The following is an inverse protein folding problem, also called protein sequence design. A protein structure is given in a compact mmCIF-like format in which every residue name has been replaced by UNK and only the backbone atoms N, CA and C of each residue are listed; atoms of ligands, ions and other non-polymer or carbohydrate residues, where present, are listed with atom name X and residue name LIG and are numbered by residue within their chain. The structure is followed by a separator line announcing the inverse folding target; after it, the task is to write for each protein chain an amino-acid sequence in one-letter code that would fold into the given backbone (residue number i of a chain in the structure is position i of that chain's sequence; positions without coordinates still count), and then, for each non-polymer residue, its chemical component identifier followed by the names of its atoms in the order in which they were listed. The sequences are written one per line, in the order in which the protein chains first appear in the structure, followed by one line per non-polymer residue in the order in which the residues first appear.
data_IF_873444676130
#
_entry.id   IF_873444676130
#
_cell.length_a   1.000
_cell.length_b   1.000
_cell.length_c   1.000
_cell.angle_alpha   90.00
_cell.angle_beta   90.00
_cell.angle_gamma   90.00
#
_symmetry.space_group_name_H-M   'P 1'
#
loop_
_entity.id
_entity.type
_entity.pdbx_description
1 polymer ?
#
# COMPACT_ATOMS: atom_id res chain seq x y z
N UNK A 1 16.18 -17.99 -27.59
CA UNK A 1 18.08 -17.18 -28.64
C UNK A 1 17.68 -15.59 -27.27
N UNK A 2 16.78 -14.89 -27.20
CA UNK A 2 16.95 -13.45 -27.06
C UNK A 2 16.96 -13.48 -25.87
N UNK A 3 16.56 -14.99 -25.21
CA UNK A 3 16.58 -14.44 -23.43
C UNK A 3 18.06 -15.16 -22.79
N UNK A 4 19.07 -15.46 -23.76
CA UNK A 4 20.69 -15.79 -23.52
C UNK A 4 21.10 -14.65 -23.26
N UNK A 5 20.62 -13.21 -22.95
CA UNK A 5 21.23 -11.93 -22.26
C UNK A 5 22.18 -11.08 -23.14
N UNK A 6 22.38 -12.03 -24.32
CA UNK A 6 23.17 -11.13 -25.35
C UNK A 6 22.49 -10.45 -26.53
N UNK A 7 22.41 -8.71 -26.77
CA UNK A 7 22.03 -8.31 -27.91
C UNK A 7 21.93 -9.32 -29.08
N UNK A 8 20.78 -9.07 -30.26
CA UNK A 8 20.74 -10.05 -31.29
C UNK A 8 19.97 -9.50 -32.78
N UNK A 9 20.67 -9.13 -33.62
CA UNK A 9 19.91 -8.35 -34.41
C UNK A 9 19.15 -9.17 -35.21
N UNK A 10 17.70 -8.22 -35.77
CA UNK A 10 17.02 -9.20 -36.79
C UNK A 10 17.34 -10.16 -37.78
N UNK A 11 19.01 -9.42 -38.64
CA UNK A 11 19.16 -10.67 -39.14
C UNK A 11 20.02 -12.08 -38.70
N UNK A 12 20.72 -11.70 -37.91
CA UNK A 12 20.82 -13.20 -37.01
C UNK A 12 19.54 -13.79 -36.38
N UNK A 13 18.56 -13.09 -36.05
CA UNK A 13 17.23 -13.88 -35.19
C UNK A 13 16.68 -14.52 -36.56
N UNK A 14 16.50 -13.64 -37.95
CA UNK A 14 16.16 -14.80 -38.81
C UNK A 14 16.61 -16.00 -39.80
N UNK A 15 18.07 -15.26 -39.79
CA UNK A 15 18.92 -16.64 -40.26
C UNK A 15 18.58 -17.73 -39.01
N UNK A 16 18.91 -17.33 -37.64
CA UNK A 16 18.78 -19.25 -36.99
C UNK A 16 17.72 -19.51 -36.26
N UNK A 17 16.44 -18.80 -37.28
CA UNK A 17 14.78 -19.32 -37.18
C UNK A 17 14.66 -20.10 -38.38
N UNK A 18 15.34 -19.95 -39.60
CA UNK A 18 14.97 -20.24 -40.90
C UNK A 18 13.89 -19.61 -41.80
N UNK A 19 14.11 -17.94 -41.53
CA UNK A 19 12.80 -16.98 -42.08
C UNK A 19 13.86 -16.09 -42.41
N UNK A 20 12.62 -15.84 -43.14
CA UNK A 20 13.16 -14.18 -43.85
C UNK A 20 13.16 -12.69 -42.86
N UNK A 21 14.12 -11.82 -42.68
CA UNK A 21 13.73 -11.11 -42.00
C UNK A 21 12.82 -10.23 -41.79
N UNK A 22 12.33 -9.81 -43.67
CA UNK A 22 11.01 -9.52 -43.76
C UNK A 22 9.75 -9.67 -43.08
N UNK A 23 9.82 -11.41 -42.82
CA UNK A 23 9.03 -11.87 -42.57
C UNK A 23 8.71 -12.33 -40.56
N UNK A 24 10.18 -11.65 -40.17
CA UNK A 24 9.94 -11.76 -38.83
C UNK A 24 9.87 -10.63 -38.61
N UNK A 25 9.69 -9.36 -39.31
CA UNK A 25 9.63 -7.55 -39.09
C UNK A 25 8.20 -7.66 -37.71
N UNK A 26 7.42 -8.07 -38.45
CA UNK A 26 5.89 -7.85 -38.05
C UNK A 26 5.83 -8.73 -36.28
N UNK A 27 6.60 -9.75 -36.24
CA UNK A 27 6.13 -10.76 -34.64
C UNK A 27 7.73 -9.62 -33.55
N UNK A 28 8.86 -9.27 -34.53
CA UNK A 28 9.45 -8.56 -33.47
C UNK A 28 8.84 -7.09 -33.05
N UNK A 29 7.95 -6.54 -34.17
CA UNK A 29 7.20 -5.06 -33.57
C UNK A 29 6.25 -5.55 -32.40
N UNK A 30 5.67 -6.79 -32.87
CA UNK A 30 4.33 -6.90 -31.75
C UNK A 30 5.34 -7.15 -29.73
N UNK A 31 6.32 -7.86 -30.12
CA UNK A 31 7.03 -8.35 -29.43
C UNK A 31 7.62 -7.29 -28.22
N UNK A 32 7.91 -6.01 -29.01
CA UNK A 32 8.71 -4.59 -28.66
C UNK A 32 7.54 -4.17 -28.07
N UNK A 33 6.14 -4.47 -28.95
CA UNK A 33 5.21 -3.29 -28.04
C UNK A 33 4.48 -4.05 -26.90
N UNK A 34 4.52 -5.24 -27.04
CA UNK A 34 4.36 -6.02 -25.69
C UNK A 34 5.71 -5.58 -24.56
N UNK A 35 6.14 -4.97 -24.45
CA UNK A 35 7.68 -5.08 -23.69
C UNK A 35 8.25 -6.33 -23.81
N UNK A 36 8.26 -7.16 -24.48
CA UNK A 36 9.22 -8.19 -24.38
C UNK A 36 10.12 -8.12 -24.85
N UNK A 37 10.52 -7.56 -25.70
CA UNK A 37 11.58 -7.20 -26.08
C UNK A 37 12.09 -5.72 -26.69
N UNK A 38 13.36 -5.34 -26.16
CA UNK A 38 13.87 -4.10 -26.23
C UNK A 38 14.76 -3.82 -27.76
N UNK A 39 14.24 -2.90 -28.46
CA UNK A 39 15.33 -2.43 -29.47
C UNK A 39 15.95 -1.12 -29.48
N UNK A 40 17.09 -2.35 -29.50
CA UNK A 40 18.21 -0.94 -29.81
C UNK A 40 19.08 -0.80 -30.92
N UNK A 41 18.86 0.99 -30.97
CA UNK A 41 19.31 0.88 -32.79
C UNK A 41 20.98 0.67 -32.82
N UNK A 42 21.30 0.31 -33.32
CA UNK A 42 22.47 -0.35 -34.23
C UNK A 42 23.26 -1.67 -33.25
N UNK A 43 22.22 -1.78 -32.12
CA UNK A 43 22.79 -3.13 -31.32
C UNK A 43 21.72 -4.01 -31.45
N UNK A 44 20.74 -4.26 -31.66
CA UNK A 44 19.64 -5.33 -31.79
C UNK A 44 18.57 -5.09 -31.19
N UNK A 45 18.18 -6.56 -30.66
CA UNK A 45 16.88 -6.81 -29.84
C UNK A 45 17.44 -7.46 -28.86
N UNK A 46 17.24 -6.95 -27.50
CA UNK A 46 17.38 -7.69 -26.01
C UNK A 46 16.04 -7.83 -25.21
N UNK A 47 15.88 -9.38 -24.59
CA UNK A 47 14.94 -9.46 -24.23
C UNK A 47 14.83 -8.63 -22.86
N UNK A 48 13.59 -7.98 -22.62
CA UNK A 48 13.34 -7.48 -22.21
C UNK A 48 12.87 -8.31 -21.04
N UNK A 49 13.44 -7.97 -19.65
CA UNK A 49 13.74 -9.14 -18.24
C UNK A 49 12.53 -8.07 -17.50
N UNK A 50 11.91 -6.91 -17.99
CA UNK A 50 10.15 -6.86 -17.76
C UNK A 50 9.25 -8.32 -18.15
N UNK A 51 9.34 -8.71 -17.03
CA UNK A 51 8.10 -9.61 -17.35
C UNK A 51 6.65 -8.82 -16.83
N UNK A 52 5.86 -9.83 -17.77
CA UNK A 52 4.17 -9.01 -17.85
C UNK A 52 4.38 -8.50 -15.94
N UNK A 53 4.78 -9.62 -14.79
CA UNK A 53 4.82 -8.82 -13.65
C UNK A 53 5.75 -7.32 -13.32
N UNK A 54 6.19 -7.14 -14.32
CA UNK A 54 7.28 -5.79 -14.00
C UNK A 54 6.12 -4.47 -14.59
N UNK A 55 5.39 -4.85 -15.44
CA UNK A 55 4.54 -3.94 -15.78
C UNK A 55 3.42 -3.88 -14.82
N UNK A 56 2.98 -4.40 -14.31
CA UNK A 56 1.98 -4.66 -13.12
C UNK A 56 2.36 -4.17 -11.56
N UNK A 57 3.67 -4.62 -11.59
CA UNK A 57 4.30 -3.99 -10.49
C UNK A 57 4.47 -2.19 -10.35
N UNK A 58 5.15 -2.39 -11.71
CA UNK A 58 5.54 -0.63 -11.76
C UNK A 58 4.31 0.10 -11.60
N UNK A 59 2.97 -0.24 -12.42
CA UNK A 59 1.58 0.31 -12.13
C UNK A 59 1.19 0.27 -11.07
N UNK A 60 1.34 -0.58 -10.04
CA UNK A 60 1.15 -0.70 -8.55
C UNK A 60 1.59 0.36 -7.64
N UNK A 61 2.94 0.64 -8.21
CA UNK A 61 3.79 1.46 -7.70
C UNK A 61 3.91 2.73 -7.80
N UNK A 62 2.70 3.37 -8.59
CA UNK A 62 2.32 4.49 -9.01
C UNK A 62 1.22 4.74 -8.22
N UNK A 63 0.52 3.94 -7.81
CA UNK A 63 -0.72 4.10 -6.87
C UNK A 63 -0.52 4.98 -5.54
N UNK A 64 -0.80 5.90 -5.08
CA UNK A 64 -0.46 6.80 -3.93
C UNK A 64 -1.82 6.32 -2.50
N UNK A 65 -1.14 6.73 -1.51
CA UNK A 65 -2.07 5.99 -0.45
C UNK A 65 -3.47 7.12 -0.43
N UNK A 66 -3.63 8.37 -0.62
CA UNK A 66 -4.18 9.12 -1.01
C UNK A 66 -5.75 8.74 -1.83
N UNK A 67 -5.05 7.65 -3.28
CA UNK A 67 -6.01 7.54 -3.71
C UNK A 67 -7.21 6.19 -3.37
N UNK A 68 -6.91 5.86 -2.45
CA UNK A 68 -7.55 4.62 -1.86
C UNK A 68 -7.87 4.96 -0.62
N UNK A 69 -7.14 5.44 -0.01
CA UNK A 69 -7.33 6.02 1.99
C UNK A 69 -8.65 5.99 1.98
N UNK A 70 -9.41 5.97 3.08
CA UNK A 70 -10.71 5.81 3.82
C UNK A 70 -11.11 6.87 5.10
N UNK A 71 -11.49 7.51 4.99
CA UNK A 71 -12.09 8.54 6.56
C UNK A 71 -11.54 7.43 7.77
N UNK A 72 -10.74 7.94 8.56
CA UNK A 72 -10.17 7.75 9.77
C UNK A 72 -11.62 7.90 11.07
N UNK A 73 -11.40 7.36 12.03
CA UNK A 73 -12.16 6.93 13.32
C UNK A 73 -11.15 7.83 14.36
N UNK A 74 -11.43 8.62 14.97
CA UNK A 74 -10.63 9.56 15.74
C UNK A 74 -11.02 9.62 17.21
N UNK A 75 -10.81 9.53 18.12
CA UNK A 75 -11.50 10.01 19.22
C UNK A 75 -10.08 10.31 20.55
N UNK A 76 -10.31 11.29 21.50
CA UNK A 76 -9.57 12.08 22.34
C UNK A 76 -9.35 10.89 23.20
N UNK A 77 -7.94 11.34 23.65
CA UNK A 77 -7.18 10.13 24.35
C UNK A 77 -8.48 10.18 26.32
N UNK A 78 -9.34 11.08 26.39
CA UNK A 78 -9.94 11.22 27.58
C UNK A 78 -11.45 10.21 27.24
N UNK A 79 -11.56 9.66 26.24
CA UNK A 79 -13.12 9.03 25.71
C UNK A 79 -12.65 7.79 26.56
N UNK A 80 -13.62 7.16 26.86
CA UNK A 80 -13.80 5.87 27.74
C UNK A 80 -13.71 5.19 26.83
N UNK A 81 -13.24 4.06 27.40
CA UNK A 81 -13.43 2.60 26.50
C UNK A 81 -14.71 1.84 26.16
N UNK A 82 -15.58 2.25 27.23
CA UNK A 82 -17.06 1.80 26.98
C UNK A 82 -17.23 2.68 25.73
N UNK A 83 -17.64 4.00 25.54
CA UNK A 83 -18.24 5.32 24.55
C UNK A 83 -17.29 4.73 23.18
N UNK A 84 -16.02 4.56 23.41
CA UNK A 84 -15.07 4.12 22.28
C UNK A 84 -15.24 2.38 21.56
N UNK A 85 -15.75 1.42 22.42
CA UNK A 85 -16.53 0.46 21.79
C UNK A 85 -17.72 0.85 21.14
N UNK A 86 -18.53 1.51 21.76
CA UNK A 86 -19.99 2.04 21.21
C UNK A 86 -19.64 2.62 19.22
N UNK A 87 -18.64 3.88 19.97
CA UNK A 87 -18.11 4.01 18.33
C UNK A 87 -17.83 3.29 17.05
N UNK A 88 -16.60 1.93 17.50
CA UNK A 88 -16.33 0.85 16.53
C UNK A 88 -17.35 0.39 16.16
N UNK A 89 -18.36 -0.07 16.84
CA UNK A 89 -19.33 -0.56 16.17
C UNK A 89 -20.14 0.00 15.38
N UNK A 90 -20.74 1.53 16.08
CA UNK A 90 -21.87 2.08 15.57
C UNK A 90 -21.21 2.38 13.50
N UNK A 91 -19.95 2.85 13.81
CA UNK A 91 -18.66 2.98 12.35
C UNK A 91 -18.56 1.80 11.54
N UNK A 92 -18.54 0.47 12.28
CA UNK A 92 -18.05 -0.75 11.92
C UNK A 92 -16.56 -0.21 11.38
N UNK A 93 -15.67 -0.22 12.29
CA UNK A 93 -14.09 -0.16 11.78
C UNK A 93 -13.64 -1.02 13.00
N UNK A 94 -12.78 -1.25 12.52
CA UNK A 94 -11.59 -2.39 13.46
C UNK A 94 -10.69 -1.55 14.38
N UNK A 95 -10.31 -0.52 14.08
CA UNK A 95 -8.94 0.54 14.86
C UNK A 95 -9.79 2.00 14.95
N UNK A 96 -9.51 2.70 16.18
CA UNK A 96 -9.54 3.94 16.51
C UNK A 96 -8.37 4.85 16.59
N UNK A 97 -8.17 5.63 16.21
CA UNK A 97 -6.94 6.27 16.17
C UNK A 97 -7.28 7.77 17.55
N UNK A 98 -6.37 7.39 18.11
CA UNK A 98 -6.03 8.59 19.62
C UNK A 98 -5.33 9.70 19.28
N UNK A 99 -6.36 10.84 19.64
CA UNK A 99 -5.54 12.31 19.59
C UNK A 99 -5.77 12.69 21.05
N UNK A 100 -4.54 14.09 20.77
CA UNK A 100 -4.94 14.73 21.80
C UNK A 100 -4.23 16.19 21.32
N UNK A 101 -5.17 17.23 21.32
CA UNK A 101 -4.78 18.65 20.95
C UNK A 101 -4.84 18.27 19.72
N UNK A 102 -5.58 17.41 18.54
CA UNK A 102 -5.11 17.68 17.49
C UNK A 102 -4.60 17.16 16.79
N UNK A 103 -3.75 15.94 17.55
CA UNK A 103 -2.42 15.12 16.95
C UNK A 103 -2.22 13.98 17.42
N UNK A 104 -2.19 12.35 16.51
CA UNK A 104 -1.76 11.59 16.89
C UNK A 104 -0.77 11.08 17.99
N UNK A 105 -1.79 10.63 18.84
CA UNK A 105 -0.97 10.10 20.41
C UNK A 105 -1.29 8.51 20.63
N UNK A 106 -2.11 7.79 19.55
CA UNK A 106 -2.09 6.25 20.17
C UNK A 106 -3.36 5.87 18.90
N UNK A 107 -3.18 4.76 19.04
CA UNK A 107 -4.44 3.68 18.20
C UNK A 107 -4.58 2.66 19.05
N UNK A 108 -5.95 2.34 18.85
CA UNK A 108 -6.52 1.05 20.09
C UNK A 108 -7.46 0.25 18.86
N UNK A 109 -7.54 -0.92 18.85
CA UNK A 109 -7.82 -1.72 18.11
C UNK A 109 -9.09 -3.08 18.81
N UNK A 110 -9.67 -3.50 17.94
CA UNK A 110 -10.46 -4.31 18.70
C UNK A 110 -10.13 -5.77 19.70
N UNK A 111 -8.25 -6.19 19.56
CA UNK A 111 -7.88 -6.88 20.46
C UNK A 111 -7.73 -6.23 21.24
N UNK A 112 -7.22 -4.76 21.92
CA UNK A 112 -7.36 -4.41 22.48
C UNK A 112 -8.57 -3.95 23.79
N UNK A 113 -9.63 -3.97 23.01
CA UNK A 113 -10.66 -3.92 23.55
C UNK A 113 -10.80 -5.27 24.18
N UNK A 114 -10.80 -6.03 23.59
CA UNK A 114 -10.96 -7.59 23.83
C UNK A 114 -10.19 -7.87 25.50
N UNK A 115 -8.88 -7.45 25.27
CA UNK A 115 -8.09 -7.50 26.25
C UNK A 115 -8.54 -6.98 27.92
N UNK A 116 -8.82 -5.33 27.87
CA UNK A 116 -9.63 -5.09 28.83
C UNK A 116 -10.43 -5.26 29.33
N UNK A 117 -11.93 -5.93 28.38
CA UNK A 117 -13.12 -6.51 28.45
C UNK A 117 -12.76 -7.74 29.43
N UNK A 118 -11.79 -8.61 29.00
CA UNK A 118 -11.69 -10.04 29.62
C UNK A 118 -10.98 -9.95 31.36
N UNK A 119 -10.55 -8.47 31.47
CA UNK A 119 -9.29 -8.42 32.79
C UNK A 119 -10.74 -7.76 33.66
N UNK A 120 -11.49 -7.75 33.10
CA UNK A 120 -13.05 -7.47 34.40
C UNK A 120 -12.85 -5.95 34.78
N UNK A 121 -12.16 -5.18 34.42
CA UNK A 121 -11.79 -3.44 34.72
C UNK A 121 -13.25 -2.73 34.08
N UNK A 122 -13.81 -1.69 34.88
CA UNK A 122 -14.60 -1.09 35.06
C UNK A 122 -14.06 -0.08 33.64
N UNK A 123 -14.52 -1.10 32.22
CA UNK A 123 -14.53 0.15 30.78
C UNK A 123 -15.31 1.11 30.80
N UNK A 124 -15.79 2.02 32.01
CA UNK A 124 -16.97 3.00 31.78
C UNK A 124 -16.10 4.23 32.24
N UNK A 125 -15.04 3.71 33.07
CA UNK A 125 -14.02 4.69 33.53
C UNK A 125 -12.77 4.58 32.96
N UNK A 126 -12.35 3.99 32.40
CA UNK A 126 -10.73 3.70 31.81
C UNK A 126 -11.05 4.41 30.34
N UNK A 127 -9.95 5.71 30.42
CA UNK A 127 -10.14 6.10 29.20
C UNK A 127 -8.69 5.89 28.39
N UNK A 128 -9.31 5.85 26.56
CA UNK A 128 -8.19 5.44 25.99
C UNK A 128 -6.38 5.65 26.04
N UNK A 129 -6.51 6.70 26.69
CA UNK A 129 -5.09 6.58 27.08
C UNK A 129 -4.44 6.01 28.09
N UNK A 130 -5.02 4.51 28.36
CA UNK A 130 -4.61 3.86 29.41
C UNK A 130 -4.12 2.58 28.37
N UNK A 131 -5.40 2.27 27.40
CA UNK A 131 -5.29 1.12 26.61
C UNK A 131 -4.29 1.28 25.21
N UNK A 132 -4.45 2.02 24.81
CA UNK A 132 -3.84 2.22 23.37
C UNK A 132 -2.02 1.85 23.28
N UNK A 133 -2.13 1.78 22.46
CA UNK A 133 -0.94 1.61 21.56
C UNK A 133 -0.12 3.08 21.50
N UNK A 134 0.92 3.82 21.80
CA UNK A 134 1.23 5.12 21.56
C UNK A 134 2.41 5.33 20.58
N UNK A 135 2.20 6.64 20.26
CA UNK A 135 3.38 6.84 19.67
C UNK A 135 4.60 6.85 20.56
N UNK A 136 5.61 6.50 19.55
CA UNK A 136 6.24 6.62 17.91
C UNK A 136 5.69 4.80 17.77
N UNK A 137 5.21 4.28 18.42
CA UNK A 137 5.72 2.66 18.10
C UNK A 137 4.21 2.34 17.09
N UNK A 138 3.40 3.46 16.70
CA UNK A 138 2.90 3.45 15.62
C UNK A 138 3.75 3.70 14.15
N UNK A 139 3.19 2.68 13.14
CA UNK A 139 3.39 3.11 11.81
C UNK A 139 2.48 3.56 11.61
N UNK A 140 3.19 4.80 10.81
CA UNK A 140 2.22 6.18 10.31
C UNK A 140 2.20 5.44 8.49
N UNK A 141 1.73 6.11 8.04
CA UNK A 141 2.21 6.44 6.30
C UNK A 141 1.56 7.95 5.70
N UNK A 142 2.37 8.37 4.89
CA UNK A 142 1.74 10.05 4.80
C UNK A 142 1.19 9.34 2.90
N UNK A 143 -0.22 10.56 2.71
CA UNK A 143 -0.85 10.35 1.54
C UNK A 143 0.00 10.49 -0.11
N UNK A 144 1.04 10.41 0.11
CA UNK A 144 1.62 10.50 -1.36
C UNK A 144 2.73 9.22 -0.89
N UNK A 145 2.65 8.28 -0.06
CA UNK A 145 3.48 7.23 0.24
C UNK A 145 3.24 6.20 -1.35
N UNK A 146 3.86 5.40 -1.66
CA UNK A 146 3.37 4.45 -2.47
C UNK A 146 2.30 3.53 -1.80
N UNK A 147 1.01 2.76 -2.09
CA UNK A 147 0.31 1.76 -1.54
C UNK A 147 1.15 0.25 -1.81
N UNK A 148 2.02 0.34 -2.57
CA UNK A 148 2.09 -1.29 -2.45
C UNK A 148 3.41 -1.18 -0.86
N UNK A 149 4.70 -0.08 -0.75
CA UNK A 149 4.95 -0.03 0.28
C UNK A 149 4.12 0.08 1.30
N UNK A 150 3.11 0.90 1.70
CA UNK A 150 2.04 1.01 3.00
C UNK A 150 1.27 -0.72 2.90
N UNK A 151 1.06 -1.19 1.94
CA UNK A 151 0.29 -2.74 1.81
C UNK A 151 1.83 -3.78 2.53
N UNK A 152 3.02 -3.48 2.22
CA UNK A 152 3.70 -3.79 2.79
C UNK A 152 4.27 -4.02 4.17
N UNK A 153 4.16 -2.70 4.99
CA UNK A 153 4.15 -2.29 6.07
C UNK A 153 2.83 -2.65 7.12
N UNK A 154 1.33 -2.81 6.45
CA UNK A 154 0.56 -3.67 7.30
C UNK A 154 0.41 -4.98 7.56
N UNK A 155 1.76 -6.18 6.36
CA UNK A 155 1.82 -7.36 6.89
C UNK A 155 2.76 -7.24 7.50
N UNK A 156 4.03 -6.83 7.14
CA UNK A 156 5.45 -6.96 8.41
C UNK A 156 4.99 -6.58 9.57
N UNK A 157 3.95 -5.53 9.65
CA UNK A 157 3.59 -5.06 11.76
C UNK A 157 2.35 -5.99 12.01
N UNK A 158 2.26 -6.63 10.88
CA UNK A 158 0.76 -7.54 11.82
C UNK A 158 -0.49 -6.55 12.02
N UNK A 159 -0.40 -5.76 11.34
CA UNK A 159 -1.52 -4.43 11.88
C UNK A 159 -2.60 -4.51 10.78
N UNK A 160 -4.05 -4.28 11.32
CA UNK A 160 -4.88 -4.49 9.91
C UNK A 160 -5.67 -3.02 9.66
N UNK A 161 -4.82 -2.09 9.97
CA UNK A 161 -4.53 -0.69 9.36
C UNK A 161 -3.88 0.43 9.82
N UNK A 162 -3.02 1.15 8.75
CA UNK A 162 -2.29 2.71 9.09
C UNK A 162 -2.77 3.71 9.06
N UNK A 163 -2.46 4.30 9.84
CA UNK A 163 -2.90 5.81 10.56
C UNK A 163 -2.09 6.41 8.63
N UNK A 164 -3.01 7.04 7.98
CA UNK A 164 -2.45 8.01 6.78
C UNK A 164 -2.06 9.98 7.60
N UNK A 165 -1.14 10.34 7.85
CA UNK A 165 -0.69 11.15 8.40
C UNK A 165 -0.32 12.56 7.94
N UNK A 166 -0.19 13.30 7.91
CA UNK A 166 0.46 14.96 7.92
C UNK A 166 1.29 15.00 9.04
N UNK A 167 2.38 16.15 8.30
CA UNK A 167 3.61 17.36 9.44
C UNK A 167 2.51 18.38 9.50
N UNK A 168 2.49 18.73 10.35
CA UNK A 168 1.68 20.36 10.74
C UNK A 168 2.47 21.61 10.72
N UNK A 169 4.35 21.49 11.50
CA UNK A 169 4.95 22.42 11.42
C UNK A 169 5.79 21.53 11.64
N UNK A 170 6.93 22.43 11.43
CA UNK A 170 8.37 22.24 12.26
C UNK A 170 8.44 22.32 13.66
N UNK A 171 7.69 23.73 13.83
CA UNK A 171 7.37 24.15 15.45
C UNK A 171 6.83 23.29 16.32
N UNK A 172 6.04 21.63 15.63
CA UNK A 172 5.52 21.15 17.00
C UNK A 172 6.01 19.78 16.64
N UNK A 173 7.50 19.92 16.19
CA UNK A 173 8.56 18.45 15.88
C UNK A 173 7.95 17.76 15.45
N UNK A 174 8.24 16.36 16.07
CA UNK A 174 7.73 15.32 15.12
C UNK A 174 6.27 14.79 15.38
N UNK A 175 5.33 15.83 15.92
CA UNK A 175 3.84 15.66 16.16
C UNK A 175 3.26 15.69 14.41
N UNK A 176 1.92 14.98 14.19
CA UNK A 176 1.66 14.31 12.97
C UNK A 176 -0.11 14.28 13.69
N UNK A 177 -0.82 15.19 12.67
CA UNK A 177 -2.18 14.87 12.43
C UNK A 177 -2.43 13.96 11.59
N UNK A 178 -3.93 12.81 11.63
CA UNK A 178 -4.39 12.04 11.17
C UNK A 178 -5.37 12.39 10.02
N UNK A 179 -5.12 12.17 8.95
CA UNK A 179 -6.25 12.99 7.61
C UNK A 179 -6.72 11.78 6.79
N UNK A 180 -6.02 10.25 6.96
CA UNK A 180 -6.60 8.99 6.62
C UNK A 180 -6.24 7.98 7.74
N UNK A 181 -7.21 6.87 6.82
CA UNK A 181 -6.42 5.67 7.14
C UNK A 181 -6.64 4.30 5.93
N UNK A 182 -5.18 3.93 6.28
CA UNK A 182 -5.25 2.55 4.79
C UNK A 182 -5.29 1.40 5.88
N UNK A 183 -6.29 0.82 5.59
CA UNK A 183 -6.65 -0.84 5.83
C UNK A 183 -6.77 -2.06 4.93
N UNK A 184 -6.59 -3.01 5.44
CA UNK A 184 -6.45 -4.24 4.40
C UNK A 184 -7.74 -4.82 3.56
N UNK A 185 -8.43 -3.82 3.69
CA UNK A 185 -10.14 -3.89 2.75
C UNK A 185 -9.26 -2.80 1.69
N UNK A 186 -9.18 -1.63 2.42
CA UNK A 186 -8.84 -0.93 1.05
C UNK A 186 -7.56 -1.38 -0.33
N UNK A 187 -6.67 -2.27 0.58
CA UNK A 187 -5.61 -2.95 -0.37
C UNK A 187 -6.62 -4.19 -1.27
N UNK A 188 -7.85 -4.59 -0.53
CA UNK A 188 -8.10 -5.74 -1.13
C UNK A 188 -9.52 -5.33 -2.29
N UNK A 189 -9.79 -4.07 -2.01
CA UNK A 189 -10.85 -2.79 -2.78
C UNK A 189 -9.79 -3.09 -4.32
N UNK A 190 -8.71 -2.51 -3.85
CA UNK A 190 -7.66 -1.80 -4.79
C UNK A 190 -7.61 -3.44 -5.70
N UNK A 191 -7.62 -4.16 -4.82
CA UNK A 191 -6.78 -6.03 -6.39
C UNK A 191 -8.61 -5.78 -6.91
N UNK A 192 -9.69 -5.75 -6.59
CA UNK A 192 -10.71 -6.16 -7.26
C UNK A 192 -10.64 -4.76 -8.24
N UNK A 193 -10.77 -4.11 -8.42
CA UNK A 193 -10.69 -2.65 -8.82
C UNK A 193 -9.47 -2.93 -10.13
N UNK A 194 -8.32 -3.28 -9.83
CA UNK A 194 -7.27 -3.99 -10.52
C UNK A 194 -7.72 -5.03 -12.08
N UNK A 195 -8.65 -5.88 -10.94
CA UNK A 195 -9.06 -6.91 -11.87
C UNK A 195 -10.18 -6.93 -12.51
N UNK A 196 -10.99 -5.59 -12.99
CA UNK A 196 -12.12 -5.29 -13.38
C UNK A 196 -11.71 -4.64 -14.87
N UNK A 197 -10.39 -3.48 -14.67
CA UNK A 197 -9.86 -2.79 -15.63
C UNK A 197 -9.72 -3.40 -16.77
N UNK A 198 -9.63 -5.02 -17.05
CA UNK A 198 -9.54 -5.42 -18.28
C UNK A 198 -10.39 -5.78 -19.17
#
# INVERSE_FOLDING_TARGET
LVKEGQPITSENLASKIGVTRAALRPDLAILTMLGILEARPKVGYIYSNKSTSSVVLDYIRKIKVEDIMSKPTILDEETTVYDSIINLFLNDVGTIFVENQGFLVGAVSRKDFLKIAIGGTDINKVPLGIIMTRMPNIVCVEKDDCVYTAAKKIIEREVDCLPVVEKVSEQDGDKVKVIGKLSKTNITRLFLKLGEEN
#
